data_IF_344017307218
#
_entry.id   IF_344017307218
#
_cell.length_a   1.000
_cell.length_b   1.000
_cell.length_c   1.000
_cell.angle_alpha   90.00
_cell.angle_beta   90.00
_cell.angle_gamma   90.00
#
_symmetry.space_group_name_H-M   'P 1'
#
loop_
_entity.id
_entity.type
_entity.pdbx_description
1 polymer ?
#
# COMPACT_ATOMS: atom_id res chain seq x y z
N UNK A 1 -18.22 -0.89 1.74
CA UNK A 1 -18.57 -0.20 2.81
C UNK A 1 -19.65 -0.05 3.35
N UNK A 2 -19.98 0.31 4.78
CA UNK A 2 -21.12 -0.09 5.15
C UNK A 2 -22.32 1.12 4.94
N UNK A 3 -23.48 0.89 5.21
CA UNK A 3 -24.83 1.61 4.82
C UNK A 3 -25.03 2.95 5.91
N UNK A 4 -23.68 3.18 7.31
CA UNK A 4 -24.17 3.87 7.93
C UNK A 4 -22.85 5.19 7.22
N UNK A 5 -21.75 4.44 6.88
CA UNK A 5 -20.84 5.70 6.12
C UNK A 5 -21.39 6.22 4.81
N UNK A 6 -22.51 5.92 4.50
CA UNK A 6 -23.09 6.29 3.02
C UNK A 6 -24.00 7.52 3.49
N UNK A 7 -24.15 7.65 4.21
CA UNK A 7 -25.63 8.76 4.49
C UNK A 7 -24.66 10.34 5.02
N UNK A 8 -25.18 11.14 4.51
CA UNK A 8 -24.67 12.81 4.39
C UNK A 8 -24.88 13.27 5.92
N UNK A 9 -25.18 12.41 6.93
CA UNK A 9 -25.21 12.51 8.00
C UNK A 9 -24.07 12.72 8.66
N UNK A 10 -23.17 14.29 9.66
CA UNK A 10 -22.04 13.99 10.33
C UNK A 10 -22.17 13.03 11.63
N UNK A 11 -22.41 12.13 11.42
CA UNK A 11 -22.23 11.30 12.77
C UNK A 11 -21.06 10.76 12.41
N UNK A 12 -20.30 10.52 13.62
CA UNK A 12 -19.31 9.48 14.27
C UNK A 12 -19.78 8.03 14.36
N UNK A 13 -19.21 7.12 13.74
CA UNK A 13 -19.25 5.79 13.59
C UNK A 13 -18.15 5.08 13.74
N UNK A 14 -18.87 3.33 14.72
CA UNK A 14 -17.23 2.93 15.13
C UNK A 14 -16.74 2.02 14.20
N UNK A 15 -15.61 2.19 14.14
CA UNK A 15 -14.76 1.74 13.07
C UNK A 15 -15.08 -0.44 13.59
N UNK A 16 -14.35 -0.43 15.15
CA UNK A 16 -15.23 -1.46 14.73
C UNK A 16 -16.26 -2.61 14.24
N UNK A 17 -17.42 -1.63 14.12
CA UNK A 17 -18.97 -1.83 13.20
C UNK A 17 -18.33 -2.11 11.73
N UNK A 18 -17.75 -1.26 11.08
CA UNK A 18 -17.48 -0.93 10.19
C UNK A 18 -16.66 -2.44 9.81
N UNK A 19 -15.65 -2.64 10.54
CA UNK A 19 -14.95 -4.05 10.19
C UNK A 19 -15.68 -5.04 9.99
N UNK A 20 -16.66 -5.17 11.02
CA UNK A 20 -17.32 -6.61 11.49
C UNK A 20 -18.07 -6.50 9.65
N UNK A 21 -19.00 -5.41 9.59
CA UNK A 21 -19.37 -5.51 8.07
C UNK A 21 -18.64 -5.88 7.14
N UNK A 22 -17.12 -5.52 7.17
CA UNK A 22 -16.22 -5.30 5.81
C UNK A 22 -16.39 -7.42 6.05
N UNK A 23 -15.92 -7.99 6.91
CA UNK A 23 -15.81 -9.57 7.34
C UNK A 23 -17.20 -9.91 6.99
N UNK A 24 -18.47 -9.28 6.94
CA UNK A 24 -19.70 -10.35 6.91
C UNK A 24 -19.23 -10.15 5.33
N UNK A 25 -19.25 -9.07 4.46
CA UNK A 25 -19.03 -9.41 2.99
C UNK A 25 -18.41 -10.18 2.78
N UNK A 26 -17.01 -9.99 3.59
CA UNK A 26 -15.92 -10.95 3.13
C UNK A 26 -16.18 -12.73 2.87
N UNK A 27 -16.67 -12.82 4.26
CA UNK A 27 -17.44 -14.46 4.40
C UNK A 27 -18.48 -14.71 3.53
N UNK A 28 -19.04 -13.78 3.20
CA UNK A 28 -20.25 -14.26 1.90
C UNK A 28 -19.36 -14.34 0.65
N UNK A 29 -18.27 -13.75 0.33
CA UNK A 29 -17.36 -13.94 -0.87
C UNK A 29 -16.97 -14.96 -0.79
N UNK A 30 -16.50 -15.76 0.41
CA UNK A 30 -15.72 -16.95 0.24
C UNK A 30 -16.63 -18.10 0.13
N UNK A 31 -17.78 -17.92 0.29
CA UNK A 31 -19.30 -18.90 0.11
C UNK A 31 -19.38 -19.05 -1.20
N UNK A 32 -19.65 -17.70 -1.83
CA UNK A 32 -20.77 -17.61 -3.29
C UNK A 32 -19.60 -17.06 -4.33
N UNK A 33 -18.59 -16.55 -4.08
CA UNK A 33 -17.55 -16.51 -4.93
C UNK A 33 -17.97 -14.65 -5.60
N UNK A 34 -19.09 -14.27 -5.20
CA UNK A 34 -19.52 -12.63 -5.64
C UNK A 34 -20.17 -11.71 -3.84
N UNK A 35 -20.30 -10.55 -4.21
CA UNK A 35 -20.25 -9.75 -3.20
C UNK A 35 -22.10 -9.91 -3.05
N UNK A 36 -22.59 -9.63 -1.21
CA UNK A 36 -24.34 -9.89 -1.94
C UNK A 36 -25.13 -8.70 -2.32
N UNK A 37 -24.49 -7.55 -2.38
CA UNK A 37 -24.64 -6.28 -2.89
C UNK A 37 -24.02 -5.48 -3.72
N UNK A 38 -24.61 -6.27 -5.26
CA UNK A 38 -24.03 -5.21 -6.49
C UNK A 38 -24.69 -4.27 -7.47
N UNK A 39 -23.62 -3.77 -8.17
CA UNK A 39 -24.28 -2.79 -9.24
C UNK A 39 -23.61 -1.98 -10.21
N UNK A 40 -23.76 -2.16 -11.45
CA UNK A 40 -22.97 -0.63 -12.40
C UNK A 40 -22.97 0.23 -11.63
N UNK A 41 -23.82 0.92 -11.37
CA UNK A 41 -24.00 1.96 -10.71
C UNK A 41 -23.63 2.59 -9.58
N UNK A 42 -22.78 3.11 -9.26
CA UNK A 42 -22.29 3.76 -7.58
C UNK A 42 -23.67 3.92 -7.02
N UNK A 43 -24.18 4.75 -7.33
CA UNK A 43 -26.14 5.57 -6.61
C UNK A 43 -26.75 4.27 -6.49
N UNK A 44 -26.69 3.16 -6.94
CA UNK A 44 -27.74 2.22 -7.35
C UNK A 44 -26.87 1.21 -6.28
N UNK A 45 -25.82 1.02 -6.25
CA UNK A 45 -24.75 0.00 -5.30
C UNK A 45 -25.25 0.70 -3.27
N UNK A 46 -24.95 1.87 -3.56
CA UNK A 46 -25.05 2.69 -2.24
C UNK A 46 -26.52 2.59 -2.13
N UNK A 47 -28.01 2.68 -2.64
CA UNK A 47 -28.84 2.50 -2.57
C UNK A 47 -29.04 0.77 -2.00
N UNK A 48 -28.76 -0.14 -2.74
CA UNK A 48 -29.29 -1.52 -2.14
C UNK A 48 -28.03 -1.73 -0.77
N UNK A 49 -27.31 -0.92 -0.64
CA UNK A 49 -26.13 -1.68 0.51
C UNK A 49 -26.93 -1.01 1.58
N UNK A 50 -27.66 -0.09 1.48
CA UNK A 50 -28.28 0.90 2.36
C UNK A 50 -29.74 -0.34 2.83
N UNK A 51 -30.75 -0.39 1.54
CA UNK A 51 -31.89 -0.61 2.03
C UNK A 51 -32.17 -2.17 1.25
N UNK A 52 -31.79 -2.74 0.20
CA UNK A 52 -31.87 -4.26 -0.04
C UNK A 52 -31.69 -5.14 0.93
N UNK A 53 -32.55 -5.82 1.19
CA UNK A 53 -32.20 -7.27 2.42
C UNK A 53 -30.95 -8.18 2.02
N UNK A 54 -30.59 -8.57 2.72
CA UNK A 54 -29.64 -9.96 2.41
C UNK A 54 -30.75 -10.93 1.89
N UNK A 55 -29.74 -11.47 0.80
CA UNK A 55 -30.85 -12.84 -0.01
C UNK A 55 -29.41 -13.80 0.19
N UNK A 56 -30.01 -14.91 -0.02
CA UNK A 56 -28.82 -16.31 -0.10
C UNK A 56 -29.08 -17.08 -1.26
N UNK A 57 -28.49 -17.55 -2.60
CA UNK A 57 -28.23 -17.97 -4.00
C UNK A 57 -28.62 -19.15 -2.94
N UNK A 58 -29.21 -20.38 -3.80
CA UNK A 58 -30.09 -21.61 -3.56
C UNK A 58 -29.03 -22.37 -3.62
N UNK A 59 -27.24 -21.74 -4.16
CA UNK A 59 -26.27 -22.89 -4.39
C UNK A 59 -25.23 -22.16 -4.27
N UNK A 60 -23.91 -22.73 -3.19
CA UNK A 60 -24.15 -23.59 -2.59
C UNK A 60 -24.94 -23.95 -1.85
N UNK A 61 -25.85 -24.84 -1.29
CA UNK A 61 -26.17 -25.00 0.37
C UNK A 61 -25.68 -24.79 1.36
N UNK A 62 -26.15 -24.34 2.57
CA UNK A 62 -24.89 -23.91 3.74
C UNK A 62 -26.03 -24.22 4.62
N UNK A 63 -25.42 -24.22 6.13
CA UNK A 63 -25.73 -24.35 6.71
C UNK A 63 -26.28 -23.34 7.75
N UNK A 64 -27.52 -23.34 8.46
CA UNK A 64 -28.51 -22.10 9.09
C UNK A 64 -27.37 -21.47 10.35
N UNK A 65 -26.68 -22.17 10.84
CA UNK A 65 -26.13 -20.98 11.95
C UNK A 65 -24.70 -20.74 10.68
N UNK A 66 -24.61 -20.33 9.41
CA UNK A 66 -23.21 -19.88 8.51
C UNK A 66 -24.38 -18.37 8.21
N UNK A 67 -25.69 -19.28 7.45
CA UNK A 67 -26.83 -17.76 7.05
C UNK A 67 -27.01 -16.92 8.24
N UNK A 68 -27.23 -16.96 9.65
CA UNK A 68 -27.34 -16.55 10.65
C UNK A 68 -26.27 -15.84 11.19
N UNK A 69 -25.19 -15.92 10.99
CA UNK A 69 -23.80 -15.23 11.66
C UNK A 69 -23.84 -14.34 10.43
N UNK A 70 -23.79 -14.71 8.92
CA UNK A 70 -23.83 -13.76 7.36
C UNK A 70 -24.69 -12.55 8.13
N UNK A 71 -26.19 -12.92 8.58
CA UNK A 71 -26.97 -11.79 8.69
C UNK A 71 -27.20 -11.21 9.37
N UNK A 72 -26.33 -11.70 11.10
CA UNK A 72 -25.76 -10.67 11.76
C UNK A 72 -24.96 -9.31 12.05
N UNK A 73 -23.87 -10.34 10.87
CA UNK A 73 -22.82 -9.75 10.43
C UNK A 73 -23.39 -8.20 9.56
N UNK A 74 -23.96 -8.52 8.74
CA UNK A 74 -24.71 -7.48 7.58
C UNK A 74 -26.24 -6.81 8.40
N UNK A 75 -26.42 -6.83 9.51
CA UNK A 75 -27.30 -5.67 9.64
C UNK A 75 -27.13 -4.54 9.40
N UNK A 76 -27.92 -3.53 8.85
CA UNK A 76 -27.56 -2.29 8.53
C UNK A 76 -27.63 -1.30 9.77
N UNK A 77 -27.99 -1.89 11.00
CA UNK A 77 -28.15 -0.85 11.94
C UNK A 77 -26.61 -1.30 12.68
N UNK A 78 -25.63 -0.51 13.01
CA UNK A 78 -24.43 -0.67 13.34
C UNK A 78 -24.38 -0.89 15.30
N UNK A 79 -25.95 -0.73 15.50
CA UNK A 79 -26.14 -0.59 17.37
C UNK A 79 -26.54 -1.88 17.21
N UNK A 80 -27.16 -2.94 16.60
CA UNK A 80 -27.63 -4.45 16.33
C UNK A 80 -27.06 -5.48 15.97
N UNK A 81 -25.78 -4.84 14.93
CA UNK A 81 -25.29 -5.71 13.94
C UNK A 81 -23.87 -6.32 15.46
N UNK A 82 -24.22 -7.79 15.38
CA UNK A 82 -23.57 -8.38 16.16
C UNK A 82 -21.52 -8.35 16.40
N UNK A 83 -21.21 -8.17 17.85
CA UNK A 83 -19.56 -7.84 17.69
C UNK A 83 -18.69 -8.91 17.61
N UNK A 84 -17.40 -8.33 17.80
CA UNK A 84 -16.59 -9.30 17.81
C UNK A 84 -16.27 -10.92 19.08
N UNK A 85 -16.39 -10.21 20.03
CA UNK A 85 -16.44 -11.14 21.25
C UNK A 85 -18.04 -11.99 21.04
N UNK A 86 -19.00 -11.12 20.54
CA UNK A 86 -19.90 -12.46 20.01
C UNK A 86 -19.93 -13.00 19.19
N UNK A 87 -19.06 -12.66 17.91
CA UNK A 87 -18.59 -14.04 16.73
C UNK A 87 -17.80 -15.03 17.26
N UNK A 88 -16.84 -14.50 18.30
CA UNK A 88 -16.02 -15.82 18.72
C UNK A 88 -16.88 -16.74 19.31
N UNK A 89 -17.95 -16.65 20.03
CA UNK A 89 -18.49 -17.45 20.66
C UNK A 89 -19.93 -18.24 19.79
N UNK A 90 -20.11 -17.50 18.26
CA UNK A 90 -21.07 -18.37 17.31
C UNK A 90 -20.90 -19.44 17.25
N UNK A 91 -22.33 -19.77 17.29
CA UNK A 91 -22.26 -21.55 16.80
C UNK A 91 -21.28 -22.29 15.73
N UNK A 92 -21.30 -21.77 14.72
CA UNK A 92 -21.13 -21.66 13.19
C UNK A 92 -18.93 -21.42 13.53
N UNK A 93 -18.89 -20.78 14.34
CA UNK A 93 -17.30 -20.54 14.08
C UNK A 93 -16.73 -21.51 15.94
N UNK A 94 -17.51 -21.58 16.58
CA UNK A 94 -17.41 -22.67 17.76
C UNK A 94 -17.75 -24.37 17.28
N UNK A 95 -18.01 -24.51 16.05
CA UNK A 95 -18.84 -25.69 16.02
C UNK A 95 -19.43 -26.64 16.68
N UNK A 96 -20.76 -25.77 17.17
CA UNK A 96 -21.83 -25.83 18.05
C UNK A 96 -20.69 -26.41 19.26
N UNK A 97 -19.64 -25.76 19.36
CA UNK A 97 -18.98 -25.76 20.88
C UNK A 97 -18.00 -27.22 21.46
N UNK A 98 -18.12 -27.46 20.08
CA UNK A 98 -17.03 -28.55 20.02
C UNK A 98 -15.55 -28.12 19.69
N UNK A 99 -15.14 -26.78 18.94
CA UNK A 99 -13.78 -26.44 18.28
C UNK A 99 -13.94 -25.25 19.10
N UNK A 100 -14.17 -24.90 20.33
CA UNK A 100 -13.78 -23.43 21.03
C UNK A 100 -12.20 -22.81 20.46
N UNK A 101 -12.73 -21.48 20.27
CA UNK A 101 -11.87 -20.82 19.99
C UNK A 101 -10.70 -20.45 21.39
N UNK A 102 -9.37 -20.16 21.74
CA UNK A 102 -8.43 -19.95 22.69
C UNK A 102 -9.02 -18.86 23.53
N UNK A 103 -8.61 -18.50 24.22
CA UNK A 103 -8.73 -17.52 25.34
C UNK A 103 -7.52 -16.58 24.89
N UNK A 104 -8.25 -15.21 25.56
CA UNK A 104 -7.27 -13.84 25.39
C UNK A 104 -6.17 -14.15 25.93
N UNK A 105 -5.91 -14.89 27.16
CA UNK A 105 -4.44 -15.07 27.87
C UNK A 105 -3.96 -16.25 26.98
N UNK A 106 -4.32 -17.03 26.46
CA UNK A 106 -3.52 -17.78 25.52
C UNK A 106 -2.90 -17.51 24.27
N UNK A 107 -3.95 -16.84 23.22
CA UNK A 107 -3.51 -16.25 22.23
C UNK A 107 -2.92 -14.56 21.93
N UNK A 108 -3.10 -14.01 23.16
CA UNK A 108 -2.29 -12.27 23.10
C UNK A 108 -1.44 -12.29 23.87
N UNK A 109 -0.24 -13.16 23.84
CA UNK A 109 1.04 -12.53 24.17
C UNK A 109 1.72 -11.19 24.00
N UNK A 110 1.85 -10.59 24.89
CA UNK A 110 2.25 -8.74 24.83
C UNK A 110 3.30 -9.41 24.35
N UNK A 111 3.61 -8.48 23.14
CA UNK A 111 4.90 -8.37 22.62
C UNK A 111 5.05 -6.65 22.81
N UNK A 112 5.75 -6.66 23.90
CA UNK A 112 6.62 -5.40 24.71
C UNK A 112 7.71 -5.04 23.32
N UNK A 113 7.38 -3.85 22.75
CA UNK A 113 8.31 -3.09 21.58
C UNK A 113 9.68 -3.22 22.88
N UNK A 114 10.82 -3.61 22.38
CA UNK A 114 12.18 -3.29 23.29
C UNK A 114 12.64 -2.13 22.81
N UNK A 115 13.23 -1.36 23.46
CA UNK A 115 14.46 -0.20 23.19
C UNK A 115 15.03 -0.62 22.22
N UNK A 116 15.70 -2.00 21.74
CA UNK A 116 16.67 -2.50 21.23
C UNK A 116 15.88 -2.35 19.87
N UNK A 117 14.52 -2.78 19.87
CA UNK A 117 13.95 -2.75 18.37
C UNK A 117 13.46 -1.34 17.89
N UNK A 118 13.21 -0.45 18.75
CA UNK A 118 12.81 0.77 18.47
C UNK A 118 14.06 1.63 17.74
N UNK A 119 15.32 1.35 18.53
CA UNK A 119 16.57 1.72 17.88
C UNK A 119 16.96 0.80 17.25
N UNK A 120 16.86 -0.17 16.44
CA UNK A 120 16.78 -0.99 15.38
C UNK A 120 15.78 -0.82 14.01
N UNK A 121 14.77 -0.28 14.37
CA UNK A 121 13.74 0.39 13.43
C UNK A 121 14.06 0.78 12.10
N UNK A 122 14.83 2.02 12.63
CA UNK A 122 15.39 3.11 11.34
C UNK A 122 16.82 3.14 11.29
N UNK A 123 17.49 2.29 10.80
CA UNK A 123 18.45 1.98 10.35
C UNK A 123 18.91 3.20 8.97
N UNK A 124 19.68 3.67 10.03
CA UNK A 124 20.60 4.92 9.11
C UNK A 124 21.41 4.32 8.21
N UNK A 125 21.11 4.48 6.83
CA UNK A 125 21.62 3.86 5.25
C UNK A 125 23.30 5.07 5.51
N UNK A 126 24.22 4.46 5.19
CA UNK A 126 25.34 5.07 5.40
C UNK A 126 25.40 6.18 3.56
N UNK A 127 26.11 7.43 4.02
CA UNK A 127 25.55 8.43 2.85
C UNK A 127 25.68 7.69 1.56
N UNK A 128 24.46 8.21 0.56
CA UNK A 128 24.41 7.87 -0.56
C UNK A 128 25.26 8.02 -1.36
N UNK A 129 25.93 9.06 -1.30
CA UNK A 129 27.20 9.15 -2.15
C UNK A 129 28.18 7.98 -1.53
N UNK A 130 28.44 7.72 -0.16
CA UNK A 130 28.71 5.92 -0.16
C UNK A 130 28.51 4.65 -0.86
N UNK A 131 26.80 4.86 -0.50
CA UNK A 131 26.23 3.70 -1.59
C UNK A 131 26.67 3.73 -3.05
N UNK A 132 26.37 4.68 -3.82
CA UNK A 132 26.75 4.90 -4.48
C UNK A 132 28.11 4.75 -5.56
N UNK A 133 28.92 4.71 -4.35
CA UNK A 133 30.44 4.58 -4.55
C UNK A 133 30.80 3.16 -4.59
N UNK A 134 30.22 2.41 -3.38
CA UNK A 134 30.67 1.24 -3.10
C UNK A 134 29.71 0.29 -4.38
N UNK A 135 28.95 1.10 -4.61
CA UNK A 135 28.09 0.11 -5.83
C UNK A 135 28.64 0.06 -7.04
N UNK A 136 29.54 0.73 -7.30
CA UNK A 136 30.41 1.08 -8.67
C UNK A 136 31.61 0.43 -8.56
N UNK A 137 31.91 0.71 -7.46
CA UNK A 137 33.06 -0.46 -7.14
C UNK A 137 33.13 -1.63 -7.32
N UNK A 138 32.25 -2.43 -6.66
CA UNK A 138 31.62 -3.82 -6.88
C UNK A 138 31.41 -4.10 -8.23
N UNK A 139 30.67 -3.04 -8.79
CA UNK A 139 30.60 -3.15 -10.72
C UNK A 139 31.47 -3.15 -11.49
N UNK A 140 32.30 -2.14 -11.04
CA UNK A 140 34.00 -2.19 -11.77
C UNK A 140 34.89 -3.20 -11.08
N UNK A 141 34.90 -4.13 -10.60
CA UNK A 141 35.29 -4.45 -9.90
C UNK A 141 37.18 -3.84 -9.00
N UNK A 142 36.74 -2.34 -9.01
CA UNK A 142 38.02 -1.67 -8.42
C UNK A 142 37.38 -0.74 -7.27
N UNK A 143 38.96 -1.03 -6.24
CA UNK A 143 38.79 -0.81 -4.92
C UNK A 143 39.27 1.58 -5.58
N UNK A 144 39.26 1.83 -6.46
CA UNK A 144 39.53 3.35 -6.61
C UNK A 144 38.31 3.89 -6.30
N UNK A 145 38.54 5.28 -5.96
CA UNK A 145 37.65 6.23 -5.82
C UNK A 145 36.69 6.40 -7.43
N UNK A 146 35.75 6.08 -7.70
CA UNK A 146 35.77 6.23 -9.48
C UNK A 146 35.18 7.06 -9.82
N UNK A 147 35.23 8.81 -8.54
CA UNK A 147 35.26 9.72 -8.79
C UNK A 147 35.80 10.59 -8.68
N UNK A 148 37.04 9.98 -8.18
CA UNK A 148 38.36 11.32 -8.69
C UNK A 148 38.84 11.56 -9.67
N UNK A 149 38.48 12.63 -10.34
CA UNK A 149 38.75 13.29 -11.34
C UNK A 149 40.38 13.85 -11.69
N UNK A 150 41.03 13.56 -9.98
CA UNK A 150 41.88 14.90 -9.88
C UNK A 150 43.31 13.93 -10.54
N UNK A 151 43.70 14.51 -11.63
CA UNK A 151 45.28 14.41 -12.34
C UNK A 151 44.87 12.98 -12.99
N UNK A 152 44.56 13.34 -14.19
CA UNK A 152 45.58 12.36 -15.29
C UNK A 152 45.51 13.20 -16.52
N UNK A 153 45.69 14.46 -16.62
CA UNK A 153 46.46 15.13 -17.34
C UNK A 153 47.88 15.11 -17.57
N UNK A 154 48.93 15.34 -19.03
CA UNK A 154 49.53 15.44 -18.84
C UNK A 154 50.96 14.01 -18.37
N UNK A 155 50.85 12.72 -19.38
CA UNK A 155 52.20 12.24 -19.39
C UNK A 155 52.24 11.69 -20.86
N UNK A 156 52.46 12.45 -21.89
CA UNK A 156 53.63 12.24 -23.01
C UNK A 156 53.68 10.92 -24.18
N UNK A 157 52.76 11.37 -25.00
CA UNK A 157 53.49 11.32 -26.84
C UNK A 157 53.96 10.18 -26.82
N UNK A 158 53.31 9.24 -27.82
CA UNK A 158 53.81 8.43 -28.93
C UNK A 158 53.11 8.68 -29.63
N UNK A 159 53.34 8.03 -31.41
CA UNK A 159 52.89 8.28 -32.29
C UNK A 159 52.98 7.38 -34.29
N UNK A 160 52.48 7.40 -35.03
CA UNK A 160 50.91 8.04 -35.43
C UNK A 160 49.93 7.43 -35.87
N UNK A 161 49.50 7.51 -36.89
CA UNK A 161 49.12 7.49 -38.36
C UNK A 161 47.77 6.19 -38.42
N UNK A 162 46.92 6.74 -38.92
CA UNK A 162 46.00 6.35 -40.59
C UNK A 162 45.28 7.52 -41.08
N UNK A 163 45.88 8.48 -42.18
CA UNK A 163 45.57 9.05 -42.63
C UNK A 163 43.92 8.43 -43.87
N UNK A 164 42.96 8.62 -44.46
CA UNK A 164 42.38 9.30 -44.25
C UNK A 164 41.04 9.25 -44.78
N UNK A 165 39.36 10.13 -44.90
CA UNK A 165 39.75 11.46 -45.66
C UNK A 165 38.69 12.60 -45.41
N UNK A 166 38.46 13.73 -45.36
CA UNK A 166 37.55 14.85 -45.98
C UNK A 166 36.29 14.82 -46.22
N UNK A 167 35.38 15.61 -45.48
CA UNK A 167 34.23 16.52 -45.91
C UNK A 167 35.16 18.16 -45.21
N UNK A 168 35.42 19.14 -45.41
CA UNK A 168 35.35 20.56 -44.85
C UNK A 168 34.98 21.55 -45.42
N UNK A 169 34.82 22.38 -44.80
CA UNK A 169 34.11 23.77 -45.09
C UNK A 169 32.48 24.10 -44.59
N UNK A 170 32.04 25.45 -44.14
CA UNK A 170 33.50 26.54 -43.27
C UNK A 170 32.66 26.95 -41.85
N UNK A 171 33.68 27.82 -41.60
CA UNK A 171 33.40 29.13 -40.61
C UNK A 171 32.03 29.34 -40.17
N UNK A 172 31.68 29.18 -38.89
CA UNK A 172 32.03 30.19 -38.03
C UNK A 172 31.14 31.27 -37.74
N UNK A 173 30.08 31.43 -37.57
CA UNK A 173 28.86 32.99 -36.67
C UNK A 173 27.82 32.27 -36.67
N UNK A 174 27.70 32.08 -34.69
CA UNK A 174 27.14 32.27 -33.93
C UNK A 174 27.12 32.10 -32.24
N UNK A 175 28.61 32.21 -32.10
CA UNK A 175 28.77 32.68 -30.36
C UNK A 175 28.71 33.70 -29.48
N UNK A 176 27.20 33.88 -29.75
CA UNK A 176 26.30 35.26 -29.06
C UNK A 176 24.79 34.97 -28.88
N UNK A 177 24.26 33.61 -28.38
CA UNK A 177 23.10 33.35 -27.65
C UNK A 177 22.94 32.92 -27.07
N UNK A 178 21.57 32.87 -25.85
CA UNK A 178 21.48 31.89 -25.05
C UNK A 178 22.31 31.32 -23.82
N UNK A 179 23.05 32.65 -23.48
CA UNK A 179 23.16 32.33 -21.95
C UNK A 179 22.32 33.72 -21.39
N UNK A 180 21.15 33.28 -21.00
CA UNK A 180 19.93 34.32 -20.59
C UNK A 180 19.08 33.03 -19.85
N UNK A 181 18.80 32.56 -18.61
CA UNK A 181 17.41 32.31 -18.17
C UNK A 181 17.25 32.73 -16.69
N UNK A 182 16.48 33.27 -16.30
CA UNK A 182 16.63 33.75 -14.87
C UNK A 182 16.05 32.73 -13.86
N UNK A 183 16.84 32.92 -12.72
CA UNK A 183 16.71 32.50 -11.50
C UNK A 183 15.53 33.13 -10.86
N UNK A 184 14.60 32.17 -10.26
CA UNK A 184 13.23 32.33 -9.63
C UNK A 184 13.28 31.56 -8.00
N UNK A 185 13.45 32.27 -7.33
CA UNK A 185 13.45 31.96 -5.84
C UNK A 185 12.19 30.87 -5.04
N UNK A 186 12.75 30.38 -4.49
CA UNK A 186 11.72 29.64 -3.85
C UNK A 186 11.26 30.23 -2.56
N UNK A 187 10.06 30.67 -2.88
CA UNK A 187 9.50 31.87 -1.27
C UNK A 187 8.06 32.60 -1.60
N UNK A 188 7.38 31.41 -1.92
CA UNK A 188 5.96 31.65 -1.60
C UNK A 188 5.04 30.46 -1.59
N UNK A 189 4.88 29.43 -0.27
CA UNK A 189 4.44 28.35 -0.54
C UNK A 189 4.04 28.08 1.10
N UNK A 190 3.78 29.45 2.04
CA UNK A 190 2.65 28.95 3.14
C UNK A 190 1.54 30.44 3.18
N UNK A 191 0.55 29.95 2.96
CA UNK A 191 -0.66 30.80 3.19
C UNK A 191 -1.91 30.24 2.85
#
# INVERSE_FOLDING_TARGET
MAPETLSETRKIFSGKALDVWAMGITLYCFVFGQCPFMDERILSLHSKIKSQMLEFPDQPDISDELKDLVTQMLDKKPESRITIPEIKLHLWVTRNDTEPLPTEDENCTLIEVTEEEVENSVKHIPSLATVILVKSMIRKRSFGNPFDGSRREERFLSTPDRQTYLIKENSEEAFRATNDLPNVSEDELLS
#
